data_IF_083645922989
#
_entry.id   IF_083645922989
#
_cell.length_a   1.000
_cell.length_b   1.000
_cell.length_c   1.000
_cell.angle_alpha   90.00
_cell.angle_beta   90.00
_cell.angle_gamma   90.00
#
_symmetry.space_group_name_H-M   'P 1'
#
loop_
_entity.id
_entity.type
_entity.pdbx_description
1 polymer ?
#
# COMPACT_ATOMS: atom_id res chain seq x y z
N UNK A 1 8.76 5.41 20.21
CA UNK A 1 8.60 4.67 18.99
C UNK A 1 7.26 4.91 18.64
N UNK A 2 6.58 4.35 17.38
CA UNK A 2 5.04 4.54 17.11
C UNK A 2 4.50 3.87 17.55
N UNK A 3 3.51 4.04 18.04
CA UNK A 3 2.64 2.40 17.97
C UNK A 3 1.97 2.16 16.94
N UNK A 4 2.51 1.31 16.04
CA UNK A 4 2.11 1.09 14.94
C UNK A 4 0.47 0.72 14.83
N UNK A 5 -0.03 0.23 15.94
CA UNK A 5 -1.36 -0.27 15.85
C UNK A 5 -2.14 0.85 16.53
N UNK A 6 -2.05 1.63 16.59
CA UNK A 6 -2.47 3.63 16.60
C UNK A 6 -2.75 4.28 15.80
N UNK A 7 -0.92 3.31 14.84
CA UNK A 7 -0.76 4.31 13.50
C UNK A 7 -2.35 3.63 12.50
N UNK A 8 -1.88 2.43 12.00
CA UNK A 8 -3.30 1.65 11.87
C UNK A 8 -4.90 2.16 11.77
N UNK A 9 -4.97 2.17 12.41
CA UNK A 9 -6.40 2.43 13.26
C UNK A 9 -6.58 3.88 13.11
N UNK A 10 -5.73 4.84 13.06
CA UNK A 10 -5.86 6.12 12.68
C UNK A 10 -5.69 6.30 10.85
N UNK A 11 -5.61 5.84 10.20
CA UNK A 11 -5.44 5.47 8.51
C UNK A 11 -6.74 4.71 8.36
N UNK A 12 -6.89 4.15 9.15
CA UNK A 12 -8.65 3.28 8.69
C UNK A 12 -9.34 4.43 8.85
N UNK A 13 -9.60 4.94 10.10
CA UNK A 13 -10.74 5.68 10.48
C UNK A 13 -10.42 6.90 9.47
N UNK A 14 -9.60 7.89 9.19
CA UNK A 14 -9.14 8.94 8.27
C UNK A 14 -9.50 8.23 6.82
N UNK A 15 -9.21 7.33 6.16
CA UNK A 15 -9.89 6.37 5.13
C UNK A 15 -11.15 6.14 4.81
N UNK A 16 -11.47 6.21 6.25
CA UNK A 16 -13.22 5.72 6.21
C UNK A 16 -14.19 7.46 6.38
N UNK A 17 -13.18 8.44 7.13
CA UNK A 17 -14.19 9.87 7.40
C UNK A 17 -14.72 10.28 5.75
N UNK A 18 -15.83 10.13 5.84
CA UNK A 18 -16.65 10.91 4.92
C UNK A 18 -17.22 12.89 5.00
N UNK A 19 -16.56 12.85 6.17
CA UNK A 19 -17.26 14.51 7.02
C UNK A 19 -16.75 15.48 6.16
N UNK A 20 -16.26 15.69 4.85
CA UNK A 20 -15.26 16.52 3.95
C UNK A 20 -14.31 17.35 4.43
N UNK A 21 -13.65 16.84 5.37
CA UNK A 21 -12.12 16.95 5.91
C UNK A 21 -11.06 16.02 5.35
N UNK A 22 -10.41 16.44 3.91
CA UNK A 22 -9.59 16.41 3.49
C UNK A 22 -9.10 14.66 3.52
N UNK A 23 -10.20 13.27 3.03
CA UNK A 23 -10.10 12.31 3.52
C UNK A 23 -8.67 11.65 2.40
N UNK A 24 -8.40 10.51 3.15
CA UNK A 24 -6.64 9.42 2.47
C UNK A 24 -7.28 9.27 1.03
N UNK A 25 -6.74 10.00 -0.29
CA UNK A 25 -6.88 9.66 -1.25
C UNK A 25 -5.81 8.39 -1.68
N UNK A 26 -6.00 7.50 -1.61
CA UNK A 26 -4.91 6.29 -1.62
C UNK A 26 -5.64 5.90 -3.01
N UNK A 27 -4.23 5.77 -3.71
CA UNK A 27 -4.09 4.86 -4.94
C UNK A 27 -3.30 3.80 -5.07
N UNK A 28 -3.32 3.38 -5.92
CA UNK A 28 -2.14 2.01 -6.91
C UNK A 28 -1.18 2.44 -6.68
N UNK A 29 -0.13 1.50 -5.79
CA UNK A 29 1.34 1.62 -6.12
C UNK A 29 1.33 1.35 -7.69
N UNK A 30 1.36 1.01 -8.63
CA UNK A 30 1.60 1.16 -9.92
C UNK A 30 0.76 2.25 -10.00
N UNK A 31 -0.70 2.65 -9.91
CA UNK A 31 -0.70 4.42 -10.74
C UNK A 31 -0.04 5.45 -10.26
N UNK A 32 0.60 5.63 -8.96
CA UNK A 32 1.19 6.36 -8.36
C UNK A 32 2.67 6.75 -8.74
N UNK A 33 3.35 5.19 -9.36
CA UNK A 33 4.73 5.21 -9.74
C UNK A 33 4.50 5.13 -11.15
N UNK A 34 3.61 5.42 -11.97
CA UNK A 34 3.34 5.93 -13.15
C UNK A 34 3.08 7.49 -13.43
N UNK A 35 2.19 8.48 -12.55
CA UNK A 35 2.35 9.54 -12.40
C UNK A 35 3.43 10.40 -11.51
N UNK A 36 3.40 9.78 -10.44
CA UNK A 36 4.37 10.78 -9.74
C UNK A 36 5.91 10.45 -9.96
N UNK A 37 6.93 11.50 -9.30
CA UNK A 37 8.07 11.51 -9.49
C UNK A 37 8.42 10.83 -7.93
N UNK A 38 8.66 10.06 -7.69
CA UNK A 38 9.63 9.51 -6.53
C UNK A 38 9.93 8.41 -6.56
N UNK A 39 11.52 8.86 -7.18
CA UNK A 39 12.57 8.07 -7.07
C UNK A 39 13.06 7.14 -6.36
N UNK A 40 12.72 7.60 -4.91
CA UNK A 40 13.18 6.96 -3.91
C UNK A 40 12.06 5.60 -3.56
N UNK A 41 11.36 5.81 -4.00
CA UNK A 41 9.93 4.90 -3.94
C UNK A 41 10.31 3.71 -5.16
N UNK A 42 10.43 4.63 -6.23
CA UNK A 42 11.13 3.49 -7.39
C UNK A 42 12.13 2.33 -7.19
N UNK A 43 13.20 3.20 -6.71
CA UNK A 43 14.48 2.22 -6.25
C UNK A 43 14.48 1.03 -5.60
N UNK A 44 13.47 1.56 -3.99
CA UNK A 44 12.98 0.50 -3.11
C UNK A 44 12.38 -0.39 -3.81
N UNK A 45 11.30 -0.25 -4.49
CA UNK A 45 10.29 -1.27 -4.84
C UNK A 45 11.01 -2.12 -5.78
N UNK A 46 12.27 -1.39 -6.96
CA UNK A 46 12.99 -1.71 -7.60
C UNK A 46 13.76 -3.18 -6.89
N UNK A 47 14.83 -2.59 -6.06
CA UNK A 47 15.62 -3.26 -4.78
C UNK A 47 14.50 -4.84 -4.37
N UNK A 48 13.26 -4.78 -3.66
CA UNK A 48 12.88 -5.25 -2.75
C UNK A 48 11.89 -6.79 -3.96
N UNK A 49 11.63 -5.77 -5.34
CA UNK A 49 11.69 -6.89 -6.75
C UNK A 49 12.61 -7.28 -7.12
N UNK A 50 14.27 -7.64 -6.54
CA UNK A 50 14.98 -7.55 -7.51
C UNK A 50 15.40 -9.83 -7.28
N UNK A 51 14.02 -10.15 -6.13
CA UNK A 51 14.16 -11.53 -6.26
C UNK A 51 12.97 -12.01 -7.57
N UNK A 52 12.78 -10.71 -8.63
CA UNK A 52 11.79 -11.29 -9.90
C UNK A 52 12.64 -11.37 -10.99
N UNK A 53 13.37 -10.59 -11.24
CA UNK A 53 14.10 -10.13 -12.36
C UNK A 53 15.23 -11.31 -12.68
N UNK A 54 15.46 -12.21 -11.53
CA UNK A 54 16.46 -13.25 -11.13
C UNK A 54 15.89 -14.38 -12.11
N UNK A 55 15.46 -14.19 -13.24
CA UNK A 55 14.86 -15.18 -13.81
C UNK A 55 16.05 -16.27 -14.34
N UNK A 56 16.67 -17.45 -13.22
CA UNK A 56 16.85 -18.55 -13.23
C UNK A 56 15.61 -19.58 -12.75
N UNK A 57 14.70 -18.77 -12.25
CA UNK A 57 13.71 -20.42 -11.06
C UNK A 57 12.93 -20.26 -11.60
N UNK A 58 12.44 -20.63 -12.68
CA UNK A 58 11.37 -21.25 -13.03
C UNK A 58 10.65 -22.30 -11.97
N UNK A 59 11.44 -22.58 -10.83
CA UNK A 59 11.08 -23.56 -9.65
C UNK A 59 11.15 -23.80 -8.47
N UNK A 60 11.32 -22.29 -8.17
CA UNK A 60 11.38 -21.88 -6.65
C UNK A 60 9.87 -21.71 -6.11
N UNK A 61 9.03 -22.65 -5.20
CA UNK A 61 7.37 -22.04 -5.08
C UNK A 61 7.30 -21.23 -4.26
N UNK A 62 8.57 -20.77 -3.28
CA UNK A 62 8.27 -19.89 -2.38
C UNK A 62 8.83 -18.57 -1.76
N UNK A 63 8.79 -17.72 -3.46
CA UNK A 63 8.87 -16.53 -3.84
C UNK A 63 7.94 -15.80 -3.32
N UNK A 64 7.81 -14.41 -2.17
CA UNK A 64 7.20 -13.83 -2.18
C UNK A 64 7.01 -12.60 -3.52
N UNK A 65 6.41 -12.12 -4.01
CA UNK A 65 5.93 -11.43 -5.06
C UNK A 65 5.63 -10.18 -4.17
N UNK A 66 5.83 -8.92 -5.41
CA UNK A 66 5.54 -7.96 -5.04
C UNK A 66 4.00 -7.49 -5.86
N UNK A 67 2.88 -7.84 -4.94
CA UNK A 67 1.59 -7.25 -5.76
C UNK A 67 0.99 -6.05 -6.07
N UNK A 68 1.88 -5.01 -6.85
CA UNK A 68 1.97 -3.71 -7.08
C UNK A 68 0.42 -3.43 -7.76
N UNK A 69 -0.60 -4.16 -7.67
CA UNK A 69 -1.97 -3.99 -7.88
C UNK A 69 -2.53 -4.13 -6.95
N UNK A 70 -2.12 -4.54 -5.85
CA UNK A 70 -2.62 -4.73 -4.49
C UNK A 70 -1.77 -4.32 -3.00
N UNK A 71 -1.21 -3.07 -3.95
CA UNK A 71 -0.10 -2.33 -2.86
C UNK A 71 -0.95 -1.17 -3.05
N UNK A 72 -1.19 -0.21 -1.99
CA UNK A 72 -1.60 1.17 -2.06
C UNK A 72 -0.48 2.32 -1.17
N UNK A 73 -0.86 3.35 -2.23
CA UNK A 73 -0.12 4.50 -1.52
C UNK A 73 -0.92 5.73 -0.95
N UNK A 74 -0.65 6.43 -0.21
CA UNK A 74 -1.25 7.92 0.17
C UNK A 74 0.12 8.70 0.77
N UNK A 75 -0.24 9.99 -0.12
CA UNK A 75 0.49 11.46 0.47
C UNK A 75 -0.28 11.88 1.22
N UNK A 76 0.31 12.47 2.48
CA UNK A 76 0.05 13.16 3.59
C UNK A 76 1.17 13.93 3.71
N UNK A 77 0.67 15.26 4.49
CA UNK A 77 1.71 16.14 4.89
C UNK A 77 2.75 16.55 4.15
N UNK A 78 2.84 16.55 2.96
CA UNK A 78 4.17 15.69 2.09
C UNK A 78 5.15 14.88 2.42
N UNK A 79 4.63 14.21 3.47
CA UNK A 79 5.12 12.65 3.21
C UNK A 79 4.06 11.38 2.47
N UNK A 80 4.69 10.55 2.47
CA UNK A 80 3.85 9.33 2.36
C UNK A 80 3.98 8.10 2.98
N UNK A 81 2.62 7.35 2.82
CA UNK A 81 2.12 6.08 3.63
C UNK A 81 2.45 5.34 2.75
N UNK A 82 3.07 3.94 2.57
CA UNK A 82 2.85 3.10 1.38
C UNK A 82 2.36 1.58 2.41
N UNK A 83 1.53 0.95 1.38
CA UNK A 83 1.24 -0.47 2.17
C UNK A 83 1.79 -1.52 0.81
N UNK A 84 2.85 -1.84 1.27
CA UNK A 84 2.92 -3.04 0.21
C UNK A 84 2.43 -4.33 0.21
N UNK A 85 2.15 -5.24 -0.57
CA UNK A 85 1.07 -6.69 -0.78
C UNK A 85 2.24 -7.79 -1.42
N UNK A 86 2.94 -8.43 -0.93
CA UNK A 86 3.62 -9.28 -1.10
C UNK A 86 2.81 -10.59 -1.31
N UNK A 87 2.69 -11.54 -2.15
CA UNK A 87 1.98 -12.43 -2.59
C UNK A 87 3.02 -13.51 -2.57
N UNK A 88 2.07 -15.13 -2.02
CA UNK A 88 3.25 -16.20 -1.94
C UNK A 88 2.36 -17.26 -2.30
N UNK A 89 1.53 -18.08 -3.24
CA UNK A 89 0.80 -18.52 -3.97
C UNK A 89 -0.92 -18.12 -3.49
N UNK A 90 -1.01 -18.38 -2.51
CA UNK A 90 -2.47 -18.34 -2.27
C UNK A 90 -2.94 -17.25 -0.50
N UNK A 91 -1.42 -16.76 -0.04
CA UNK A 91 -1.33 -16.04 1.06
C UNK A 91 -0.98 -14.34 0.45
N UNK A 92 -1.13 -14.01 1.61
CA UNK A 92 -0.75 -12.04 1.30
C UNK A 92 -0.31 -11.73 2.49
N UNK A 93 0.75 -11.12 2.07
CA UNK A 93 1.32 -10.50 3.24
C UNK A 93 1.83 -8.82 3.26
N UNK A 94 1.37 -8.07 4.07
CA UNK A 94 1.56 -6.89 4.13
C UNK A 94 2.32 -5.85 4.71
N UNK A 95 3.34 -4.83 4.04
CA UNK A 95 3.87 -4.37 4.75
C UNK A 95 3.62 -2.86 4.44
N UNK A 96 3.48 -1.75 6.11
CA UNK A 96 3.34 -0.58 5.80
C UNK A 96 4.69 0.11 6.18
N UNK A 97 5.02 0.93 4.91
CA UNK A 97 6.21 1.71 5.30
C UNK A 97 5.41 3.25 5.31
N UNK A 98 7.14 4.41 5.34
CA UNK A 98 6.55 5.53 5.70
C UNK A 98 7.25 6.27 4.92
N UNK A 99 7.37 7.15 3.90
CA UNK A 99 8.74 9.00 3.64
C UNK A 99 7.82 9.83 4.58
N UNK A 100 8.94 10.46 4.82
CA UNK A 100 8.67 11.86 5.67
C UNK A 100 8.94 12.66 4.60
N UNK A 101 9.06 12.39 2.99
CA UNK A 101 8.97 13.08 2.00
C UNK A 101 9.45 12.64 0.74
N UNK A 102 8.95 13.03 -0.23
CA UNK A 102 9.45 11.85 -1.53
C UNK A 102 10.62 11.58 -1.89
N UNK A 103 11.54 12.37 -1.15
CA UNK A 103 13.04 12.62 -1.66
C UNK A 103 13.55 11.54 -0.66
N UNK A 104 12.72 11.38 0.86
CA UNK A 104 12.89 10.55 1.83
C UNK A 104 13.28 9.28 1.18
N UNK A 105 14.05 8.24 2.18
CA UNK A 105 14.27 6.71 2.17
C UNK A 105 12.84 6.10 2.66
N UNK A 106 12.62 5.16 1.72
CA UNK A 106 11.42 4.27 2.54
C UNK A 106 12.10 3.68 4.13
N UNK A 107 11.38 3.81 4.82
CA UNK A 107 10.92 3.07 6.21
C UNK A 107 10.63 1.80 6.64
N UNK A 108 10.37 0.85 6.42
CA UNK A 108 9.20 -0.53 7.08
C UNK A 108 9.07 -0.04 8.79
N UNK A 109 7.95 -0.47 8.99
CA UNK A 109 6.90 0.32 10.04
C UNK A 109 6.48 -0.96 10.41
N UNK A 110 6.29 -1.95 10.29
CA UNK A 110 6.04 -3.42 10.70
C UNK A 110 6.81 -4.48 10.35
N UNK A 111 8.33 -4.66 11.02
CA UNK A 111 8.73 -5.89 10.89
C UNK A 111 7.84 -7.21 11.65
N UNK A 112 6.98 -7.17 12.02
CA UNK A 112 6.49 -8.17 12.88
C UNK A 112 5.03 -9.18 12.28
N UNK A 113 4.94 -10.04 11.95
CA UNK A 113 3.74 -10.33 12.16
C UNK A 113 2.60 -10.18 12.77
N UNK A 114 2.53 -9.69 13.93
CA UNK A 114 1.96 -9.28 15.10
C UNK A 114 0.41 -8.15 14.47
N UNK A 115 0.70 -7.36 13.35
CA UNK A 115 -0.31 -6.31 12.78
C UNK A 115 -0.86 -6.53 11.27
N UNK A 116 -0.86 -8.04 11.04
CA UNK A 116 -0.66 -8.76 9.65
C UNK A 116 -3.00 -8.54 9.51
N UNK A 117 -3.45 -9.00 10.95
CA UNK A 117 -4.94 -8.71 10.76
C UNK A 117 -5.39 -7.26 10.72
N UNK A 118 -4.41 -6.44 11.16
CA UNK A 118 -5.49 -4.67 11.19
C UNK A 118 -4.28 -4.33 9.63
N UNK A 119 -3.50 -5.01 9.09
CA UNK A 119 -3.41 -4.29 7.74
C UNK A 119 -4.19 -5.20 6.83
N UNK A 120 -4.76 -6.16 6.99
CA UNK A 120 -5.84 -6.86 5.94
C UNK A 120 -6.85 -5.69 5.91
N UNK A 121 -7.00 -5.79 6.83
CA UNK A 121 -8.49 -4.20 7.33
C UNK A 121 -8.75 -3.25 6.89
N UNK A 122 -7.40 -2.54 6.84
CA UNK A 122 -6.61 -1.32 6.70
C UNK A 122 -6.88 -1.70 4.73
N UNK A 123 -6.07 -2.79 4.42
CA UNK A 123 -6.29 -3.13 3.16
C UNK A 123 -7.96 -3.24 2.17
N UNK A 124 -8.76 -4.26 2.86
CA UNK A 124 -9.88 -3.77 2.68
C UNK A 124 -10.62 -2.63 2.39
N UNK A 125 -10.64 -1.78 3.45
CA UNK A 125 -11.34 -0.45 3.51
C UNK A 125 -10.70 0.60 2.43
N UNK A 126 -9.27 0.60 2.39
CA UNK A 126 -9.15 0.60 1.15
C UNK A 126 -9.02 0.46 -0.22
N UNK A 127 -9.57 -0.81 -0.26
CA UNK A 127 -10.43 -1.14 -1.73
C UNK A 127 -11.27 -1.32 -1.67
N UNK A 128 -12.28 -0.98 -0.59
CA UNK A 128 -13.57 -0.41 -0.80
C UNK A 128 -13.85 1.06 -1.16
N UNK A 129 -12.89 1.94 -1.25
CA UNK A 129 -13.01 3.07 -0.97
C UNK A 129 -12.16 3.16 -2.95
N UNK A 130 -11.64 2.60 -3.30
CA UNK A 130 -10.66 2.58 -4.61
C UNK A 130 -11.93 2.28 -5.81
N UNK A 131 -12.19 0.64 -5.18
CA UNK A 131 -13.21 0.36 -6.02
C UNK A 131 -14.25 0.27 -5.75
N UNK A 132 -14.65 1.51 -5.42
CA UNK A 132 -15.98 1.96 -5.13
C UNK A 132 -16.90 1.46 -6.14
N UNK A 133 -17.42 0.12 -6.56
CA UNK A 133 -18.33 0.02 -8.05
C UNK A 133 -20.41 1.04 -7.47
N UNK A 134 -20.12 0.72 -6.09
CA UNK A 134 -21.70 1.17 -5.77
C UNK A 134 -21.56 2.92 -6.57
N UNK A 135 -20.52 3.77 -5.96
CA UNK A 135 -20.55 5.09 -6.87
C UNK A 135 -20.60 5.04 -7.96
N UNK A 136 -19.41 4.22 -8.61
CA UNK A 136 -19.44 4.51 -9.89
C UNK A 136 -20.79 3.79 -11.06
N UNK A 137 -21.68 3.26 -10.79
CA UNK A 137 -22.71 2.20 -10.71
C UNK A 137 -23.75 3.59 -10.70
N UNK A 138 -24.01 4.25 -9.40
CA UNK A 138 -24.66 5.33 -9.24
C UNK A 138 -24.56 6.81 -10.02
N UNK A 139 -23.17 6.78 -10.44
CA UNK A 139 -23.20 8.01 -11.24
C UNK A 139 -23.50 7.61 -12.45
N UNK A 140 -23.86 6.27 -13.21
CA UNK A 140 -24.00 6.03 -14.49
C UNK A 140 -25.47 6.03 -14.38
N UNK A 141 -26.04 5.50 -13.51
CA UNK A 141 -27.47 5.32 -13.52
C UNK A 141 -27.94 6.76 -13.17
N UNK A 142 -27.66 7.51 -12.46
CA UNK A 142 -27.82 9.30 -12.53
C UNK A 142 -28.13 9.94 -13.72
#
# INVERSE_FOLDING_TARGET
MVDIKLLINALVTKTKDTSGNENLKWCNLRQYLESEKNEALRKYVVFSSKNYYNRSSFYTKDVDFLNEFSSYVVDVNNGTIIVLTYQCENSMYHILCAQTTKTSRVVELNLRQEYQTDLKSLINTIRDDVDNIDKFLGDIIG
#
